data_IF_420720510590
#
_entry.id   IF_420720510590
#
_cell.length_a   1.000
_cell.length_b   1.000
_cell.length_c   1.000
_cell.angle_alpha   90.00
_cell.angle_beta   90.00
_cell.angle_gamma   90.00
#
_symmetry.space_group_name_H-M   'P 1'
#
loop_
_entity.id
_entity.type
_entity.pdbx_description
1 polymer ?
#
# COMPACT_ATOMS: atom_id res chain seq x y z
N UNK A 1 2.01 4.81 -20.30
CA UNK A 1 2.32 5.58 -19.42
C UNK A 1 1.29 6.23 -18.42
N UNK A 2 -0.07 6.94 -19.11
CA UNK A 2 -0.70 7.46 -17.93
C UNK A 2 -2.09 6.71 -17.22
N UNK A 3 -2.22 4.88 -17.96
CA UNK A 3 -3.22 4.09 -17.49
C UNK A 3 -2.23 3.71 -16.22
N UNK A 4 -1.01 3.36 -16.46
CA UNK A 4 -0.51 2.81 -15.52
C UNK A 4 -0.36 3.35 -14.33
N UNK A 5 -0.34 4.94 -15.00
CA UNK A 5 -0.20 5.63 -13.61
C UNK A 5 -1.35 5.74 -12.97
N UNK A 6 -2.20 6.05 -13.02
CA UNK A 6 -3.39 6.22 -13.32
C UNK A 6 -3.74 4.69 -12.12
N UNK A 7 -3.59 3.58 -12.52
CA UNK A 7 -3.52 2.35 -11.73
C UNK A 7 -3.33 2.80 -10.33
N UNK A 8 -1.60 2.89 -10.40
CA UNK A 8 -1.10 2.95 -9.06
C UNK A 8 -1.57 4.12 -8.41
N UNK A 9 -1.84 5.22 -8.82
CA UNK A 9 -2.42 6.20 -8.23
C UNK A 9 -3.39 5.86 -7.07
N UNK A 10 -4.51 4.99 -7.95
CA UNK A 10 -6.12 4.06 -7.07
C UNK A 10 -5.13 3.13 -6.10
N UNK A 11 -4.38 2.37 -6.61
CA UNK A 11 -3.52 1.62 -5.35
C UNK A 11 -3.04 2.19 -4.24
N UNK A 12 -2.31 3.31 -4.20
CA UNK A 12 -1.96 3.86 -3.43
C UNK A 12 -2.78 4.81 -2.65
N UNK A 13 -4.17 5.17 -3.29
CA UNK A 13 -5.28 6.26 -2.58
C UNK A 13 -5.80 5.26 -1.55
N UNK A 14 -6.42 4.19 -1.98
CA UNK A 14 -7.88 3.02 -1.89
C UNK A 14 -6.58 2.50 -0.67
N UNK A 15 -5.55 1.86 -0.99
CA UNK A 15 -4.56 1.14 0.34
C UNK A 15 -3.87 2.34 1.47
N UNK A 16 -3.79 3.28 0.93
CA UNK A 16 -3.13 4.51 1.70
C UNK A 16 -4.30 5.19 3.08
N UNK A 17 -5.35 5.48 2.15
CA UNK A 17 -6.27 5.92 3.32
C UNK A 17 -6.77 4.67 3.99
N UNK A 18 -7.27 3.50 3.41
CA UNK A 18 -7.49 2.19 4.29
C UNK A 18 -6.43 2.22 5.61
N UNK A 19 -5.48 2.37 5.15
CA UNK A 19 -4.43 2.09 5.98
C UNK A 19 -3.92 3.32 7.23
N UNK A 20 -4.16 4.14 6.64
CA UNK A 20 -4.18 5.62 7.75
C UNK A 20 -5.78 5.53 8.65
N UNK A 21 -6.55 5.09 8.10
CA UNK A 21 -7.69 5.25 8.73
C UNK A 21 -7.76 4.23 10.38
N UNK A 22 -7.22 2.83 9.47
CA UNK A 22 -7.01 1.74 10.60
C UNK A 22 -6.26 1.91 11.46
N UNK A 23 -4.54 2.37 11.25
CA UNK A 23 -3.72 2.82 11.66
C UNK A 23 -3.79 4.08 12.67
N UNK A 24 -4.69 4.82 12.28
CA UNK A 24 -4.94 6.01 13.20
C UNK A 24 -5.95 5.56 14.05
N UNK A 25 -6.63 5.07 14.29
CA UNK A 25 -7.49 4.29 15.56
C UNK A 25 -6.92 3.04 15.91
N UNK A 26 -5.90 2.47 15.98
CA UNK A 26 -5.40 1.57 16.83
C UNK A 26 -3.98 1.37 16.80
N UNK A 27 -2.76 2.28 16.58
CA UNK A 27 -1.87 2.78 16.39
C UNK A 27 -1.31 4.27 16.74
N UNK A 28 -2.35 5.11 17.42
CA UNK A 28 -2.21 6.69 17.51
C UNK A 28 -2.75 6.90 18.92
N UNK A 29 -1.36 6.50 19.80
CA UNK A 29 -1.91 6.52 21.54
C UNK A 29 -1.74 7.81 21.89
N UNK A 30 -1.56 8.76 21.31
CA UNK A 30 -1.94 10.28 21.69
C UNK A 30 -1.18 11.40 20.25
N UNK A 31 -1.90 12.62 20.58
CA UNK A 31 -1.56 13.47 19.20
C UNK A 31 -0.14 14.11 19.28
N UNK A 32 0.32 14.13 20.16
CA UNK A 32 1.69 14.61 20.84
C UNK A 32 2.94 13.34 20.74
N UNK A 33 2.61 12.24 20.37
CA UNK A 33 2.90 11.22 19.95
C UNK A 33 3.46 10.44 18.52
N UNK A 34 3.80 9.14 19.00
CA UNK A 34 4.00 8.27 17.78
C UNK A 34 2.28 8.44 17.45
N UNK A 35 2.51 8.71 15.73
CA UNK A 35 1.34 8.45 14.86
C UNK A 35 1.46 7.31 13.85
N UNK A 36 0.27 6.53 13.46
CA UNK A 36 -0.03 5.32 12.66
C UNK A 36 1.31 4.32 13.07
N UNK A 37 1.99 4.75 13.85
CA UNK A 37 3.38 3.81 14.04
C UNK A 37 3.78 3.46 15.86
N UNK A 38 2.70 3.73 16.43
CA UNK A 38 2.68 3.80 17.84
C UNK A 38 2.32 2.03 18.32
N UNK A 39 2.37 2.13 19.64
CA UNK A 39 2.00 1.01 19.87
C UNK A 39 0.64 0.61 19.81
N UNK A 40 -0.30 -0.48 20.05
CA UNK A 40 -1.14 -1.01 19.94
C UNK A 40 -2.10 -0.58 20.99
N UNK A 41 -3.48 0.83 20.95
CA UNK A 41 -3.83 1.47 21.80
C UNK A 41 -4.93 0.22 23.07
N UNK A 42 -5.38 -0.55 22.29
CA UNK A 42 -6.52 -1.88 22.59
C UNK A 42 -5.66 -2.72 23.48
N UNK A 43 -5.86 -3.12 24.85
CA UNK A 43 -5.31 -4.49 25.52
C UNK A 43 -5.65 -5.90 25.22
N UNK A 44 -6.82 -6.20 24.54
CA UNK A 44 -7.69 -7.05 24.32
C UNK A 44 -8.98 -7.45 23.14
N UNK A 45 -7.77 -7.80 21.79
CA UNK A 45 -8.67 -7.47 20.70
C UNK A 45 -9.80 -8.58 20.26
N UNK A 46 -10.55 -7.98 20.35
CA UNK A 46 -11.87 -9.09 19.76
C UNK A 46 -11.49 -9.15 18.06
N UNK A 47 -12.71 -10.11 17.77
CA UNK A 47 -12.35 -10.97 16.55
C UNK A 47 -12.39 -9.98 15.44
N UNK A 48 -13.03 -8.60 15.27
CA UNK A 48 -13.58 -8.08 14.54
C UNK A 48 -12.36 -6.50 14.42
N UNK A 49 -11.71 -6.38 15.82
CA UNK A 49 -10.33 -5.67 15.99
C UNK A 49 -9.15 -6.37 15.08
N UNK A 50 -8.73 -7.44 15.54
CA UNK A 50 -7.78 -8.19 14.58
C UNK A 50 -8.28 -8.64 13.15
N UNK A 51 -9.34 -8.57 12.31
CA UNK A 51 -9.68 -8.17 11.32
C UNK A 51 -9.76 -6.99 10.68
N UNK A 52 -9.50 -5.74 11.41
CA UNK A 52 -9.37 -4.58 11.12
C UNK A 52 -7.94 -4.02 11.31
N UNK A 53 -6.98 -5.02 11.91
CA UNK A 53 -5.52 -4.83 12.28
C UNK A 53 -5.22 -5.51 10.83
N UNK A 54 -5.17 -6.63 10.62
CA UNK A 54 -5.57 -7.56 9.49
C UNK A 54 -5.36 -6.71 8.14
N UNK A 55 -6.47 -6.10 7.89
CA UNK A 55 -6.87 -5.05 6.94
C UNK A 55 -6.00 -3.81 6.83
N UNK A 56 -5.73 -3.28 7.82
CA UNK A 56 -4.40 -2.79 8.14
C UNK A 56 -3.19 -2.63 7.23
N UNK A 57 -2.74 -3.74 7.41
CA UNK A 57 -1.38 -4.50 7.13
C UNK A 57 -1.57 -4.59 5.49
N UNK A 58 -2.75 -5.45 5.46
CA UNK A 58 -3.02 -5.84 4.15
C UNK A 58 -3.40 -4.48 2.72
N UNK A 59 -3.69 -3.56 3.80
CA UNK A 59 -3.97 -2.11 2.76
C UNK A 59 -2.84 -1.24 2.40
N UNK A 60 -1.86 -1.72 3.59
CA UNK A 60 -0.33 -1.31 3.40
C UNK A 60 0.37 -1.90 2.48
N UNK A 61 0.15 -2.87 2.24
CA UNK A 61 1.30 -3.36 1.30
C UNK A 61 0.74 -3.48 -0.20
N UNK A 62 -0.96 -3.60 -0.28
CA UNK A 62 -1.53 -3.42 -1.19
C UNK A 62 -1.31 -1.68 -1.99
N UNK A 63 -0.92 -0.59 -0.81
CA UNK A 63 -0.74 0.55 -1.70
C UNK A 63 0.44 0.12 -1.93
N UNK A 64 1.74 0.03 -1.14
CA UNK A 64 3.44 0.38 -1.79
C UNK A 64 3.18 -0.86 -2.91
N UNK A 65 3.14 -2.24 -2.66
CA UNK A 65 3.15 -3.27 -3.91
C UNK A 65 2.02 -2.83 -5.52
N UNK A 66 1.05 -2.08 -4.83
CA UNK A 66 -0.08 -1.62 -6.51
C UNK A 66 0.91 -0.66 -6.84
N UNK A 67 1.60 0.34 -6.29
CA UNK A 67 1.63 1.50 -6.95
C UNK A 67 3.35 1.14 -7.40
N UNK A 68 3.88 0.36 -6.80
CA UNK A 68 5.27 0.19 -7.43
C UNK A 68 4.81 -0.84 -8.51
N UNK A 69 4.13 -2.04 -8.56
CA UNK A 69 3.86 -2.42 -9.97
C UNK A 69 3.17 -1.79 -11.27
N UNK A 70 2.26 -0.88 -11.05
CA UNK A 70 2.13 -0.11 -12.15
C UNK A 70 3.51 1.19 -12.69
N UNK A 71 3.58 1.59 -11.44
CA UNK A 71 4.61 2.80 -11.75
C UNK A 71 6.00 2.23 -12.20
N UNK A 72 6.38 0.97 -12.03
CA UNK A 72 7.79 0.63 -11.90
C UNK A 72 8.09 -0.40 -12.60
N UNK A 73 7.38 -1.99 -11.85
CA UNK A 73 7.52 -3.02 -12.60
C UNK A 73 7.06 -2.83 -13.88
N UNK A 74 5.72 -2.69 -14.38
CA UNK A 74 5.21 -3.48 -15.80
C UNK A 74 5.57 -2.46 -16.66
N UNK A 75 6.06 -1.14 -16.35
CA UNK A 75 6.88 -0.33 -17.63
C UNK A 75 8.20 -0.82 -18.01
N UNK A 76 9.07 -1.22 -16.52
CA UNK A 76 10.31 -1.95 -16.92
C UNK A 76 10.36 -3.66 -17.47
N UNK A 77 9.01 -4.28 -17.56
CA UNK A 77 9.29 -5.29 -18.34
C UNK A 77 9.03 -5.12 -19.37
N UNK A 78 7.95 -4.02 -19.76
CA UNK A 78 7.43 -3.29 -21.51
C UNK A 78 8.74 -3.31 -21.92
N UNK A 79 9.50 -2.29 -21.54
CA UNK A 79 10.81 -1.45 -21.92
C UNK A 79 12.06 -2.84 -22.10
N UNK A 80 12.22 -3.96 -21.18
CA UNK A 80 13.19 -4.86 -21.24
C UNK A 80 12.33 -5.72 -22.46
N UNK A 81 11.14 -5.92 -22.55
CA UNK A 81 10.62 -6.58 -23.78
C UNK A 81 10.87 -5.83 -25.66
N UNK A 82 10.67 -4.63 -25.23
CA UNK A 82 11.14 -4.37 -26.49
C UNK A 82 12.67 -4.03 -26.73
N UNK A 83 13.45 -3.80 -25.73
CA UNK A 83 14.72 -3.87 -26.00
C UNK A 83 15.53 -5.46 -26.54
N UNK A 84 14.74 -6.36 -26.38
CA UNK A 84 15.06 -7.81 -26.63
C UNK A 84 14.21 -8.42 -28.16
N UNK A 85 13.23 -7.78 -27.85
CA UNK A 85 12.98 -7.47 -29.62
C UNK A 85 13.63 -7.40 -30.73
N UNK A 86 14.23 -5.43 -30.63
CA UNK A 86 14.89 -5.06 -31.49
C UNK A 86 16.81 -5.64 -31.65
N UNK A 87 16.93 -6.36 -30.75
CA UNK A 87 18.50 -7.13 -30.77
C UNK A 87 18.27 -8.39 -31.40
N UNK A 88 16.81 -9.10 -31.55
CA UNK A 88 16.26 -10.18 -32.28
C UNK A 88 15.89 -10.10 -33.63
N UNK A 89 15.64 -8.99 -34.33
CA UNK A 89 15.39 -8.57 -35.78
C UNK A 89 16.71 -8.01 -36.38
#
# INVERSE_FOLDING_TARGET
>A
MADEFMKGFACLMVGGLGWMTIKGWYNTPSFEGAQLTGELTIEEPTTFDQIALFMGDAFFWFAVLGALTFWVVLPLISEFQAYLNERSA
#
